data_IF_930580203683
#
_entry.id   IF_930580203683
#
_cell.length_a   1.000
_cell.length_b   1.000
_cell.length_c   1.000
_cell.angle_alpha   90.00
_cell.angle_beta   90.00
_cell.angle_gamma   90.00
#
_symmetry.space_group_name_H-M   'P 1'
#
loop_
_entity.id
_entity.type
_entity.pdbx_description
1 polymer ?
#
# COMPACT_ATOMS: atom_id res chain seq x y z
N UNK A 1 16.79 9.25 14.16
CA UNK A 1 17.25 7.75 14.78
C UNK A 1 15.73 7.16 14.93
N UNK A 2 14.94 6.75 13.78
CA UNK A 2 13.85 5.99 13.98
C UNK A 2 12.96 5.13 12.63
N UNK A 3 14.50 4.53 12.24
CA UNK A 3 14.85 3.80 11.02
C UNK A 3 15.56 2.53 11.40
N UNK A 4 15.82 2.34 12.49
CA UNK A 4 16.76 1.07 13.10
C UNK A 4 15.93 -0.33 14.12
N UNK A 5 14.57 0.00 13.94
CA UNK A 5 13.98 -1.06 14.94
C UNK A 5 12.89 -1.89 13.56
N UNK A 6 12.96 -1.40 12.75
CA UNK A 6 11.72 -2.63 11.84
C UNK A 6 12.42 -3.39 11.23
N UNK A 7 13.70 -3.52 10.95
CA UNK A 7 15.35 -4.39 10.27
C UNK A 7 15.31 -5.78 11.08
N UNK A 8 15.15 -5.60 12.73
CA UNK A 8 15.15 -6.82 13.26
C UNK A 8 14.08 -8.08 13.20
N UNK A 9 13.26 -7.92 12.34
CA UNK A 9 12.00 -8.70 12.56
C UNK A 9 11.95 -9.71 11.42
N UNK A 10 12.53 -9.52 9.93
CA UNK A 10 12.63 -9.99 8.56
C UNK A 10 13.84 -10.87 8.04
N UNK A 11 14.30 -11.60 10.00
CA UNK A 11 15.39 -12.48 9.78
C UNK A 11 14.25 -14.12 9.75
N UNK A 12 13.11 -14.60 9.65
CA UNK A 12 12.99 -16.15 9.91
C UNK A 12 11.64 -16.09 9.20
N UNK A 13 12.09 -16.83 7.58
CA UNK A 13 10.90 -18.16 7.39
C UNK A 13 9.65 -17.19 6.33
N UNK A 14 10.35 -18.32 5.12
CA UNK A 14 9.98 -18.62 4.07
C UNK A 14 10.12 -19.46 2.73
N UNK A 15 9.83 -20.94 3.23
CA UNK A 15 10.40 -21.69 1.94
C UNK A 15 9.23 -22.03 1.01
N UNK A 16 9.09 -21.51 -0.44
CA UNK A 16 8.09 -22.14 -1.42
C UNK A 16 7.69 -23.53 -1.76
N UNK A 17 6.71 -23.73 -1.30
CA UNK A 17 6.41 -24.88 -2.27
C UNK A 17 4.77 -24.61 -3.21
N UNK A 18 4.87 -25.33 -4.75
CA UNK A 18 4.11 -25.18 -5.46
C UNK A 18 2.82 -26.35 -5.59
N UNK A 19 1.67 -26.06 -5.74
CA UNK A 19 1.20 -26.95 -6.93
C UNK A 19 0.35 -26.38 -8.15
N UNK A 20 0.25 -27.12 -9.17
CA UNK A 20 -0.44 -26.95 -10.58
C UNK A 20 -2.47 -27.04 -10.33
N UNK A 21 -2.06 -26.49 -11.43
CA UNK A 21 -3.64 -26.33 -12.29
C UNK A 21 -4.60 -27.46 -12.30
N UNK A 22 -5.91 -27.58 -12.00
CA UNK A 22 -6.74 -27.19 -13.54
C UNK A 22 -8.24 -27.24 -12.72
N UNK A 23 -9.16 -26.23 -13.54
CA UNK A 23 -10.79 -27.07 -12.88
C UNK A 23 -11.51 -25.71 -13.37
N UNK A 24 -12.31 -26.05 -14.83
CA UNK A 24 -13.44 -25.02 -15.33
C UNK A 24 -14.62 -25.18 -14.70
N UNK A 25 -15.49 -24.64 -14.76
CA UNK A 25 -17.37 -24.43 -14.48
C UNK A 25 -17.89 -23.47 -15.63
N UNK A 26 -18.70 -23.57 -16.56
CA UNK A 26 -19.43 -23.02 -17.33
C UNK A 26 -20.63 -22.47 -16.30
N UNK A 27 -21.46 -21.16 -16.92
CA UNK A 27 -22.77 -21.29 -16.55
C UNK A 27 -23.21 -20.31 -16.35
N UNK A 28 -24.32 -19.59 -16.55
CA UNK A 28 -25.75 -18.99 -16.52
C UNK A 28 -25.64 -16.58 -15.85
N UNK A 29 -25.74 -16.17 -17.01
CA UNK A 29 -26.76 -15.42 -17.46
C UNK A 29 -27.36 -14.91 -15.73
N UNK A 30 -27.65 -13.57 -15.77
CA UNK A 30 -28.95 -12.73 -15.62
C UNK A 30 -28.46 -12.00 -14.49
N UNK A 31 -28.75 -10.87 -14.72
CA UNK A 31 -29.21 -10.40 -13.83
C UNK A 31 -29.04 -8.04 -13.92
N UNK A 32 -29.38 -7.09 -14.48
CA UNK A 32 -28.66 -6.07 -14.68
C UNK A 32 -28.86 -5.34 -13.65
N UNK A 33 -27.73 -5.20 -12.20
CA UNK A 33 -28.01 -4.83 -11.16
C UNK A 33 -28.05 -2.92 -12.03
N UNK A 34 -29.12 -2.20 -10.95
CA UNK A 34 -28.57 -0.80 -11.58
C UNK A 34 -27.48 -0.11 -11.05
N UNK A 35 -26.36 0.68 -12.35
CA UNK A 35 -25.23 1.20 -12.51
C UNK A 35 -25.69 2.04 -11.23
N UNK A 36 -25.16 1.70 -10.15
CA UNK A 36 -24.51 3.24 -9.33
C UNK A 36 -23.48 4.16 -10.37
N UNK A 37 -24.27 5.52 -10.97
CA UNK A 37 -23.39 6.53 -11.96
C UNK A 37 -22.33 6.85 -10.73
N UNK A 38 -22.44 6.33 -9.95
CA UNK A 38 -21.11 7.44 -8.76
C UNK A 38 -19.71 7.22 -9.19
N UNK A 39 -19.32 8.25 -9.35
CA UNK A 39 -17.72 7.96 -10.18
C UNK A 39 -16.89 7.00 -9.48
N UNK A 40 -16.70 5.95 -9.93
CA UNK A 40 -15.68 5.09 -8.96
C UNK A 40 -14.20 6.09 -9.08
N UNK A 41 -13.67 6.11 -7.20
CA UNK A 41 -12.88 6.66 -7.31
C UNK A 41 -11.85 5.68 -7.47
N UNK A 42 -11.18 5.79 -8.10
CA UNK A 42 -9.66 4.96 -8.34
C UNK A 42 -8.50 5.60 -7.89
N UNK A 43 -7.31 4.67 -7.01
CA UNK A 43 -6.24 5.42 -6.31
C UNK A 43 -5.51 4.42 -6.44
N UNK A 44 -4.20 4.75 -6.36
CA UNK A 44 -3.15 3.80 -5.98
C UNK A 44 -2.86 3.73 -4.39
N UNK A 45 -2.10 2.48 -4.01
CA UNK A 45 -1.93 1.89 -2.84
C UNK A 45 -0.27 1.07 -2.80
N UNK A 46 0.27 1.62 -1.93
CA UNK A 46 1.22 0.77 -1.83
C UNK A 46 1.40 -0.38 -0.29
N UNK A 47 1.35 -1.49 -0.84
CA UNK A 47 1.35 -2.67 0.12
C UNK A 47 2.79 -2.73 0.24
N UNK A 48 3.30 -2.62 1.09
CA UNK A 48 5.03 -2.86 2.02
C UNK A 48 4.77 -4.04 2.21
N UNK A 49 6.55 -4.84 2.03
CA UNK A 49 6.68 -5.51 1.99
C UNK A 49 7.23 -6.46 3.61
N UNK A 50 6.25 -6.11 4.47
CA UNK A 50 6.54 -7.06 6.23
C UNK A 50 6.57 -8.39 6.12
N UNK A 51 7.03 -8.87 7.35
CA UNK A 51 7.18 -10.35 7.05
C UNK A 51 5.91 -11.33 6.86
N UNK A 52 5.06 -10.81 6.86
CA UNK A 52 3.41 -11.68 6.80
C UNK A 52 2.56 -10.94 5.33
N UNK A 53 2.91 -11.82 4.37
CA UNK A 53 2.19 -10.95 3.59
C UNK A 53 0.63 -11.25 3.30
N UNK A 54 0.34 -9.84 2.95
CA UNK A 54 -1.67 -9.90 2.83
C UNK A 54 -1.51 -10.74 1.65
N UNK A 55 -0.75 -10.20 0.21
CA UNK A 55 -0.79 -10.82 -1.18
C UNK A 55 -2.25 -10.87 -1.67
N UNK A 56 -3.01 -9.53 -1.46
CA UNK A 56 -4.12 -9.44 -2.16
C UNK A 56 -3.87 -9.33 -3.59
N UNK A 57 -4.09 -9.89 -4.83
CA UNK A 57 -4.62 -10.17 -5.73
C UNK A 57 -5.54 -9.49 -7.09
N UNK A 58 -5.79 -9.35 -7.98
CA UNK A 58 -6.33 -8.63 -8.92
C UNK A 58 -7.69 -9.36 -8.99
N UNK A 59 -8.68 -8.68 -8.78
CA UNK A 59 -10.12 -8.91 -7.88
C UNK A 59 -10.59 -9.35 -6.73
N UNK A 60 -9.77 -9.45 -5.82
CA UNK A 60 -9.77 -9.62 -4.32
C UNK A 60 -10.61 -8.10 -3.66
N UNK A 61 -11.16 -8.48 -2.74
CA UNK A 61 -11.68 -7.34 -1.66
C UNK A 61 -11.29 -7.44 -1.03
N UNK A 62 -10.32 -6.28 -0.04
CA UNK A 62 -9.54 -6.38 0.99
C UNK A 62 -9.85 -5.32 2.10
N UNK A 63 -9.57 -4.92 3.13
CA UNK A 63 -10.28 -3.80 4.28
C UNK A 63 -8.63 -3.18 5.01
N UNK A 64 -7.78 -2.74 4.00
CA UNK A 64 -6.56 -2.00 4.60
C UNK A 64 -6.64 -1.36 5.59
N UNK A 65 -5.80 -1.26 6.45
CA UNK A 65 -5.51 -0.45 7.42
C UNK A 65 -4.35 0.91 6.44
N UNK A 66 -4.56 2.08 5.97
CA UNK A 66 -3.77 3.31 4.93
C UNK A 66 -3.56 4.28 6.13
N UNK A 67 -2.87 4.60 5.61
CA UNK A 67 -2.25 6.32 5.45
C UNK A 67 -1.66 6.86 4.30
N UNK A 68 -2.16 8.09 4.49
CA UNK A 68 -1.68 9.13 3.24
C UNK A 68 -0.01 9.32 3.36
N UNK A 69 0.44 9.30 2.21
CA UNK A 69 1.99 9.62 1.80
C UNK A 69 1.41 10.87 1.02
N UNK A 70 2.69 11.76 1.15
CA UNK A 70 2.70 13.14 0.21
C UNK A 70 3.67 13.43 -0.45
N UNK A 71 3.98 13.72 -1.38
CA UNK A 71 5.20 14.36 -2.18
C UNK A 71 6.35 15.18 -1.11
N UNK A 72 7.46 14.17 -1.43
CA UNK A 72 8.46 14.27 -0.47
C UNK A 72 8.62 13.40 0.70
N UNK A 73 7.77 12.80 1.14
CA UNK A 73 7.71 11.65 2.07
C UNK A 73 8.57 10.70 1.50
N UNK A 74 9.64 9.90 2.22
CA UNK A 74 10.46 9.33 1.99
C UNK A 74 9.68 7.89 0.89
N UNK A 75 8.39 7.53 1.63
CA UNK A 75 7.46 5.89 1.06
C UNK A 75 6.48 6.61 -0.38
N UNK A 76 6.68 7.84 -0.52
CA UNK A 76 6.20 8.38 -1.71
C UNK A 76 6.91 7.57 -3.11
N UNK A 77 5.79 7.16 -3.92
CA UNK A 77 6.22 7.01 -5.38
C UNK A 77 5.82 7.83 -6.30
N UNK A 78 6.31 8.82 -6.47
CA UNK A 78 6.09 9.71 -7.49
C UNK A 78 5.12 9.74 -8.86
N UNK A 79 5.65 8.58 -9.23
CA UNK A 79 4.78 8.02 -10.28
C UNK A 79 2.91 8.13 -9.90
N UNK A 80 3.13 6.93 -8.56
CA UNK A 80 1.96 6.78 -8.27
C UNK A 80 0.76 7.84 -7.60
N UNK A 81 1.40 9.51 -7.42
CA UNK A 81 0.59 10.32 -6.76
C UNK A 81 -0.51 11.00 -7.82
N UNK A 82 -1.26 11.08 -7.05
CA UNK A 82 -3.11 11.55 -7.55
C UNK A 82 -3.40 13.00 -7.16
N UNK A 83 -4.48 13.44 -7.33
CA UNK A 83 -5.14 14.20 -6.41
C UNK A 83 -6.65 13.54 -6.36
N UNK A 84 -6.93 13.59 -4.90
CA UNK A 84 -8.15 13.00 -4.60
C UNK A 84 -8.90 14.07 -3.67
N UNK A 85 -9.65 14.29 -4.19
CA UNK A 85 -11.13 15.18 -2.49
C UNK A 85 -11.08 14.19 -2.39
N UNK A 86 -11.43 14.44 -0.16
CA UNK A 86 -11.33 14.26 0.68
C UNK A 86 -11.99 14.92 1.86
N UNK A 87 -12.82 14.65 2.39
CA UNK A 87 -13.16 15.82 3.76
C UNK A 87 -12.03 15.06 4.82
N UNK A 88 -11.63 16.43 5.59
CA UNK A 88 -10.32 15.58 6.87
C UNK A 88 -10.78 16.09 7.90
N UNK A 89 -11.31 15.45 9.05
CA UNK A 89 -11.26 16.01 10.51
C UNK A 89 -10.29 15.98 10.60
N UNK A 90 -10.34 16.60 12.29
CA UNK A 90 -9.27 16.58 13.17
C UNK A 90 -10.42 15.36 14.10
N UNK A 91 -9.48 14.40 14.81
CA UNK A 91 -10.54 13.69 16.15
C UNK A 91 -9.21 13.39 17.36
N UNK A 92 -10.13 13.04 18.18
CA UNK A 92 -9.16 12.93 19.14
C UNK A 92 -9.80 11.47 20.08
N UNK A 93 -8.34 10.86 19.98
CA UNK A 93 -7.99 9.38 20.43
C UNK A 93 -7.15 9.33 21.00
N UNK A 94 -7.12 8.66 22.68
CA UNK A 94 -6.32 8.21 23.68
C UNK A 94 -5.83 9.84 23.83
N UNK A 95 -6.49 10.63 24.37
CA UNK A 95 -5.94 11.96 24.63
C UNK A 95 -4.59 12.37 23.54
N UNK A 96 -4.33 12.08 22.09
CA UNK A 96 -3.89 12.64 20.86
C UNK A 96 -4.89 12.94 19.58
N UNK A 97 -4.50 13.76 18.76
CA UNK A 97 -4.79 14.40 17.97
C UNK A 97 -4.72 13.68 16.90
N UNK A 98 -5.34 13.21 16.05
CA UNK A 98 -4.98 12.95 14.80
C UNK A 98 -6.09 13.73 13.65
N UNK A 99 -5.61 13.26 12.77
CA UNK A 99 -6.25 13.91 11.30
C UNK A 99 -6.54 12.05 10.66
N UNK A 100 -7.73 12.21 10.18
CA UNK A 100 -8.74 11.45 9.07
C UNK A 100 -9.10 12.08 8.13
N UNK A 101 -9.04 11.34 7.17
CA UNK A 101 -9.23 11.81 5.69
C UNK A 101 -10.49 11.17 5.66
N UNK A 102 -11.75 11.54 5.04
CA UNK A 102 -12.93 10.75 4.27
C UNK A 102 -12.63 11.00 2.57
N UNK A 103 -12.02 9.58 2.26
CA UNK A 103 -12.30 9.67 0.73
C UNK A 103 -12.92 9.12 -0.01
N UNK A 104 -14.11 8.70 0.67
CA UNK A 104 -15.85 8.12 -0.29
C UNK A 104 -16.14 6.94 0.30
N UNK A 105 -17.25 6.47 -0.09
CA UNK A 105 -17.59 4.89 -0.02
C UNK A 105 -17.06 4.38 1.55
N UNK A 106 -16.96 5.01 2.47
CA UNK A 106 -16.40 4.69 3.48
C UNK A 106 -14.92 3.99 3.96
N UNK A 107 -14.39 4.66 3.01
CA UNK A 107 -13.29 4.58 2.85
C UNK A 107 -12.19 5.42 3.68
N UNK A 108 -11.28 5.35 4.98
CA UNK A 108 -10.82 6.69 5.64
C UNK A 108 -9.10 5.93 5.58
N UNK A 109 -8.22 7.28 5.69
CA UNK A 109 -6.71 7.09 5.85
C UNK A 109 -6.48 8.01 7.20
N UNK A 110 -5.46 8.10 7.62
CA UNK A 110 -5.00 8.80 8.56
C UNK A 110 -3.68 9.76 7.72
N UNK A 111 -4.24 10.61 8.15
CA UNK A 111 -2.54 11.54 7.89
C UNK A 111 -1.59 11.70 8.28
N UNK A 112 -0.46 12.58 8.07
CA UNK A 112 0.53 12.70 8.70
C UNK A 112 0.23 14.05 9.45
N UNK A 113 0.64 14.10 10.93
CA UNK A 113 0.66 15.18 11.55
C UNK A 113 1.19 16.40 11.68
N UNK A 114 2.27 16.46 10.50
CA UNK A 114 2.68 17.76 9.62
C UNK A 114 1.92 18.20 8.33
N UNK A 115 0.57 18.05 8.06
CA UNK A 115 -0.21 18.46 7.31
C UNK A 115 -1.55 19.50 8.08
N UNK A 116 -1.43 20.80 7.82
CA UNK A 116 -2.47 21.64 8.32
C UNK A 116 -3.90 22.00 7.11
N UNK A 117 -4.49 21.03 7.25
CA UNK A 117 -5.25 20.67 6.48
C UNK A 117 -6.44 20.05 7.03
N UNK A 118 -8.20 20.96 6.59
CA UNK A 118 -9.20 20.38 7.72
C UNK A 118 -10.24 20.82 6.58
N UNK A 119 -11.74 20.06 6.41
CA UNK A 119 -12.59 20.60 6.17
C UNK A 119 -12.84 19.49 4.41
N UNK A 120 -13.27 19.83 3.52
CA UNK A 120 -13.48 19.74 1.94
C UNK A 120 -12.04 19.77 1.64
N UNK A 121 -11.26 19.30 0.71
CA UNK A 121 -9.88 19.15 0.52
C UNK A 121 -9.55 18.36 -0.60
N UNK A 122 -8.56 19.03 -1.67
CA UNK A 122 -7.88 17.76 -2.49
C UNK A 122 -6.42 17.66 -1.72
N UNK A 123 -6.39 15.86 -1.68
CA UNK A 123 -5.01 15.69 -1.22
C UNK A 123 -4.17 14.89 -2.25
N UNK A 124 -2.84 15.37 -2.16
CA UNK A 124 -2.03 15.07 -3.27
C UNK A 124 -1.24 14.15 -2.91
N UNK A 125 -1.09 12.67 -3.48
CA UNK A 125 -0.27 12.31 -2.89
C UNK A 125 -0.97 10.11 -3.12
N UNK A 126 -0.83 9.08 -2.82
CA UNK A 126 -1.57 8.04 -2.54
C UNK A 126 -1.31 7.19 -1.56
N UNK A 127 -2.14 5.88 -1.09
CA UNK A 127 -2.25 5.09 -0.07
C UNK A 127 -1.15 4.38 0.18
N UNK A 128 -0.63 4.33 1.66
CA UNK A 128 -0.05 3.18 1.97
C UNK A 128 -0.43 2.02 2.83
N UNK A 129 -0.65 0.83 2.24
CA UNK A 129 -1.37 0.00 3.78
C UNK A 129 -0.21 -0.07 4.07
N UNK A 130 -0.35 -0.11 5.88
CA UNK A 130 0.51 -0.62 6.88
C UNK A 130 -0.34 -1.41 7.37
N UNK A 131 -0.01 -2.50 8.31
CA UNK A 131 -0.90 -3.27 9.84
C UNK A 131 -0.16 -3.00 10.88
N UNK A 132 1.20 -2.06 11.09
CA UNK A 132 2.21 -1.65 12.36
C UNK A 132 1.69 -0.30 12.57
N UNK A 133 0.43 0.36 11.71
CA UNK A 133 0.11 2.05 11.42
C UNK A 133 -0.29 2.21 13.31
N UNK A 134 -0.98 0.91 14.10
CA UNK A 134 -1.51 1.07 15.38
C UNK A 134 -0.29 1.30 16.26
N UNK A 135 1.11 1.34 15.50
CA UNK A 135 2.23 2.00 16.66
C UNK A 135 2.32 3.38 16.82
N UNK A 136 2.30 4.01 15.63
CA UNK A 136 2.01 5.06 15.42
C UNK A 136 0.51 5.90 15.54
N UNK A 137 -0.49 5.26 15.25
CA UNK A 137 -1.59 5.95 15.19
C UNK A 137 -2.53 5.23 16.22
N UNK A 138 -3.19 6.01 16.80
CA UNK A 138 -4.72 5.35 17.73
C UNK A 138 -5.95 5.22 16.86
N UNK A 139 -6.05 5.71 16.07
CA UNK A 139 -7.21 5.82 14.87
C UNK A 139 -6.83 4.60 14.02
N UNK A 140 -7.87 3.90 13.63
CA UNK A 140 -7.78 2.84 12.84
C UNK A 140 -8.68 2.81 11.56
N UNK A 141 -8.29 3.05 10.51
CA UNK A 141 -8.74 3.57 9.22
C UNK A 141 -9.75 2.50 8.95
N UNK A 142 -10.60 2.67 8.10
CA UNK A 142 -11.84 1.53 7.73
C UNK A 142 -11.84 1.80 6.53
N UNK A 143 -12.63 0.31 5.67
CA UNK A 143 -13.07 0.71 4.18
C UNK A 143 -12.97 -0.48 3.90
N UNK A 144 -13.76 -0.75 2.52
CA UNK A 144 -13.34 -1.78 1.57
C UNK A 144 -12.33 -1.31 0.08
N UNK A 145 -11.53 -2.00 -0.54
CA UNK A 145 -11.19 -1.68 -1.57
C UNK A 145 -11.10 -3.03 -2.75
N UNK A 146 -11.29 -2.92 -3.86
CA UNK A 146 -11.39 -3.66 -4.76
C UNK A 146 -9.36 -3.41 -5.38
N UNK A 147 -8.65 -4.68 -5.52
CA UNK A 147 -7.97 -4.24 -6.44
C UNK A 147 -7.89 -4.58 -7.72
N UNK A 148 -7.81 -4.04 -8.61
CA UNK A 148 -7.31 -4.34 -9.82
C UNK A 148 -6.74 -4.50 -10.87
N UNK A 149 -5.13 -4.09 -10.20
CA UNK A 149 -4.21 -4.33 -10.66
C UNK A 149 -3.38 -4.52 -9.45
N UNK A 150 -1.84 -5.32 -9.36
CA UNK A 150 -0.99 -5.33 -8.62
C UNK A 150 0.76 -5.38 -9.62
N UNK A 151 1.38 -4.33 -9.12
CA UNK A 151 2.53 -3.95 -9.73
C UNK A 151 3.79 -3.82 -8.70
N UNK A 152 5.21 -4.86 -9.34
CA UNK A 152 6.31 -4.86 -8.39
C UNK A 152 6.80 -3.76 -8.15
N UNK A 153 7.04 -2.85 -7.23
CA UNK A 153 7.95 -1.39 -6.98
C UNK A 153 9.20 -2.07 -6.91
N UNK A 154 10.02 -1.78 -7.60
CA UNK A 154 11.90 -2.16 -7.57
C UNK A 154 12.22 -1.00 -7.43
N UNK A 155 13.55 -1.14 -6.62
CA UNK A 155 14.84 -0.23 -6.38
C UNK A 155 15.57 -0.73 -6.46
N UNK A 156 17.10 -0.14 -7.03
CA UNK A 156 18.23 -0.62 -7.62
C UNK A 156 18.97 -1.25 -5.49
N UNK A 157 19.39 -2.08 -5.75
CA UNK A 157 20.14 -2.65 -4.45
C UNK A 157 21.87 -2.93 -4.85
N UNK A 158 22.60 -3.10 -3.95
CA UNK A 158 23.75 -3.51 -4.01
C UNK A 158 23.56 -3.98 -2.61
N UNK A 159 24.55 -5.21 -2.91
CA UNK A 159 24.78 -5.91 -1.80
C UNK A 159 26.03 -6.22 -1.34
N UNK A 160 26.02 -5.80 0.37
CA UNK A 160 27.35 -5.73 0.80
C UNK A 160 27.81 -6.92 2.23
N UNK A 161 28.77 -7.76 1.32
CA UNK A 161 29.10 -8.93 2.39
C UNK A 161 29.00 -8.44 3.81
N UNK A 162 28.64 -9.64 4.81
CA UNK A 162 28.88 -9.16 6.02
C UNK A 162 30.28 -10.25 6.66
N UNK A 163 30.20 -10.25 7.50
CA UNK A 163 31.92 -10.89 8.16
C UNK A 163 31.10 -12.52 8.60
N UNK A 164 29.70 -12.60 8.34
CA UNK A 164 29.24 -13.91 8.11
C UNK A 164 29.61 -14.82 6.94
N UNK A 165 29.60 -15.75 6.37
CA UNK A 165 29.72 -16.53 5.17
C UNK A 165 28.59 -16.67 4.81
N UNK A 166 27.85 -15.81 3.35
CA UNK A 166 26.71 -16.34 2.82
C UNK A 166 25.56 -15.27 3.41
N UNK A 167 26.09 -14.32 3.91
CA UNK A 167 25.05 -13.09 4.11
C UNK A 167 25.82 -11.97 3.90
N UNK A 168 24.60 -11.32 3.48
CA UNK A 168 24.73 -10.18 2.73
C UNK A 168 23.69 -8.93 3.68
N UNK A 169 24.29 -7.90 3.62
CA UNK A 169 23.56 -6.46 3.90
C UNK A 169 22.77 -6.22 2.58
N UNK A 170 21.60 -4.81 2.44
CA UNK A 170 21.48 -4.64 1.11
C UNK A 170 21.03 -3.35 1.48
N UNK A 171 22.04 -2.58 0.75
CA UNK A 171 22.08 -1.30 0.76
C UNK A 171 20.75 -0.91 -0.67
N UNK A 172 19.44 0.42 -0.64
CA UNK A 172 18.73 0.77 -1.63
C UNK A 172 19.55 2.25 -1.81
N UNK A 173 20.19 2.01 -3.42
CA UNK A 173 20.16 2.99 -4.17
C UNK A 173 18.97 3.56 -4.80
N UNK A 174 19.04 5.07 -5.35
CA UNK A 174 18.03 6.12 -6.28
C UNK A 174 16.43 5.62 -5.43
N UNK A 175 15.95 6.14 -6.74
CA UNK A 175 14.23 5.88 -6.55
C UNK A 175 13.51 5.38 -6.55
N UNK A 176 12.92 4.88 -5.99
CA UNK A 176 11.38 3.24 -6.26
C UNK A 176 10.47 3.60 -7.72
N UNK A 177 10.56 2.37 -7.79
CA UNK A 177 9.61 2.89 -9.85
C UNK A 177 8.72 1.56 -9.68
N UNK A 178 7.69 1.54 -10.47
CA UNK A 178 6.63 0.92 -10.48
C UNK A 178 7.27 -0.17 -11.91
N UNK A 179 7.41 -1.21 -11.84
CA UNK A 179 7.54 -2.59 -12.87
C UNK A 179 6.30 -3.02 -13.49
N UNK A 180 6.14 -2.92 -14.93
CA UNK A 180 4.92 -3.40 -14.79
C UNK A 180 5.36 -4.93 -15.95
N UNK A 181 6.54 -4.80 -16.33
CA UNK A 181 6.71 -5.40 -17.65
C UNK A 181 8.04 -6.18 -17.92
N UNK A 182 8.00 -7.55 -17.77
CA UNK A 182 9.34 -8.20 -17.86
C UNK A 182 9.56 -8.85 -16.43
N UNK A 183 10.91 -9.62 -16.76
CA UNK A 183 11.45 -9.72 -15.36
C UNK A 183 12.45 -8.83 -14.95
N UNK A 184 12.23 -8.68 -13.26
CA UNK A 184 13.12 -7.80 -12.39
C UNK A 184 14.60 -7.71 -12.95
N UNK A 185 14.89 -6.47 -13.65
CA UNK A 185 16.06 -6.36 -13.62
C UNK A 185 17.06 -6.72 -12.47
N UNK A 186 18.73 -7.29 -13.39
CA UNK A 186 19.57 -7.52 -12.13
C UNK A 186 19.93 -6.24 -11.69
N UNK A 187 20.32 -6.59 -10.11
CA UNK A 187 21.07 -5.29 -9.71
C UNK A 187 19.40 -5.08 -8.66
N UNK A 188 18.14 -5.04 -8.78
CA UNK A 188 17.60 -4.54 -8.64
C UNK A 188 17.08 -5.34 -7.76
N UNK A 189 15.84 -5.36 -6.40
CA UNK A 189 15.06 -5.54 -5.64
C UNK A 189 13.36 -4.79 -5.65
N UNK A 190 12.74 -5.72 -5.20
CA UNK A 190 11.06 -5.40 -5.08
C UNK A 190 11.04 -4.99 -3.42
N UNK A 191 10.72 -4.07 -3.26
CA UNK A 191 10.79 -3.28 -2.25
C UNK A 191 9.11 -3.02 -1.68
N UNK A 192 7.97 -3.00 -2.35
CA UNK A 192 6.15 -3.20 -2.28
C UNK A 192 5.97 -3.33 -3.38
N UNK A 193 4.68 -3.66 -3.36
CA UNK A 193 3.49 -3.76 -4.76
C UNK A 193 2.71 -2.21 -4.53
N UNK A 194 2.62 -1.95 -5.62
CA UNK A 194 1.70 -1.06 -6.35
C UNK A 194 0.59 -1.74 -6.61
N UNK A 195 -0.94 -1.06 -6.37
CA UNK A 195 -2.03 -1.71 -6.05
C UNK A 195 -3.13 -0.51 -6.58
N UNK A 196 -3.64 -0.54 -8.17
CA UNK A 196 -4.46 -0.17 -8.51
C UNK A 196 -5.97 -0.22 -7.53
N UNK A 197 -6.72 0.47 -6.76
CA UNK A 197 -7.64 -0.22 -5.95
C UNK A 197 -8.96 0.97 -6.42
N UNK A 198 -10.31 0.36 -6.63
CA UNK A 198 -11.36 1.12 -6.76
C UNK A 198 -12.06 0.79 -5.40
N UNK A 199 -13.17 1.96 -4.96
CA UNK A 199 -13.88 2.11 -4.20
C UNK A 199 -15.27 1.17 -4.06
N UNK A 200 -15.66 -0.20 -4.33
CA UNK A 200 -17.10 -0.54 -4.55
C UNK A 200 -18.00 -0.05 -3.68
#
# INVERSE_FOLDING_TARGET
MLVDVIDRVRRRGGTSVSPDRTGACQGMAGLAGQCDDRPVTTLWMIEDLEPWPDQPTPGQVCRPTTYWTTPGATDCIRELVRDIPARVEQITVDDRVELLAHLGHGVTTVLPPQLDTLGDVVLTGHLVWDRYLWMVYRTRPEGRVLVVERHPVIQRTRRIPTEDAGWYGVEYEGARAVHRYGPIPDGYSIVAYALLVTFP
#
